data_IF_059570844464
#
_entry.id   IF_059570844464
#
_cell.length_a   1.000
_cell.length_b   1.000
_cell.length_c   1.000
_cell.angle_alpha   90.00
_cell.angle_beta   90.00
_cell.angle_gamma   90.00
#
_symmetry.space_group_name_H-M   'P 1'
#
loop_
_entity.id
_entity.type
_entity.pdbx_description
1 polymer ?
#
# COMPACT_ATOMS: atom_id res chain seq x y z
N UNK A 1 -8.82 4.06 -38.54
CA UNK A 1 -9.51 2.62 -37.43
C UNK A 1 -9.98 3.80 -36.91
N UNK A 2 -11.45 3.36 -36.48
CA UNK A 2 -12.38 4.32 -35.53
C UNK A 2 -12.78 2.87 -35.05
N UNK A 3 -12.37 3.44 -33.62
CA UNK A 3 -12.24 2.43 -32.97
C UNK A 3 -14.13 2.69 -32.30
N UNK A 4 -14.41 1.43 -32.46
CA UNK A 4 -15.91 1.21 -32.38
C UNK A 4 -16.18 0.97 -31.19
N UNK A 5 -16.20 2.33 -30.55
CA UNK A 5 -16.21 2.83 -29.11
C UNK A 5 -17.89 2.69 -28.81
N UNK A 6 -18.61 1.54 -28.71
CA UNK A 6 -20.37 1.26 -28.30
C UNK A 6 -20.56 2.27 -26.92
N UNK A 7 -21.35 3.55 -27.29
CA UNK A 7 -21.92 4.36 -25.83
C UNK A 7 -22.37 3.10 -24.83
N UNK A 8 -21.22 3.20 -23.77
CA UNK A 8 -21.73 2.74 -22.52
C UNK A 8 -23.41 2.91 -21.76
N UNK A 9 -24.42 2.59 -21.27
CA UNK A 9 -25.12 2.66 -21.15
C UNK A 9 -25.28 3.36 -19.41
N UNK A 10 -25.93 4.18 -19.42
CA UNK A 10 -26.32 5.22 -17.96
C UNK A 10 -25.83 4.12 -16.68
N UNK A 11 -26.68 3.26 -17.13
CA UNK A 11 -27.01 2.13 -15.74
C UNK A 11 -25.46 1.51 -15.17
N UNK A 12 -24.72 1.08 -16.78
CA UNK A 12 -23.00 0.12 -16.96
C UNK A 12 -22.40 1.38 -16.08
N UNK A 13 -22.64 2.42 -16.27
CA UNK A 13 -21.64 3.94 -15.65
C UNK A 13 -21.90 3.60 -14.21
N UNK A 14 -23.12 3.62 -13.89
CA UNK A 14 -23.22 3.61 -12.48
C UNK A 14 -22.31 2.25 -11.50
N UNK A 15 -22.94 1.27 -12.23
CA UNK A 15 -22.31 0.07 -11.97
C UNK A 15 -21.10 -0.14 -11.94
N UNK A 16 -19.59 0.79 -12.61
CA UNK A 16 -19.01 0.81 -12.18
C UNK A 16 -18.04 1.94 -11.15
N UNK A 17 -19.23 2.91 -10.85
CA UNK A 17 -19.21 4.00 -9.82
C UNK A 17 -18.99 3.32 -8.58
N UNK A 18 -20.55 2.18 -8.41
CA UNK A 18 -20.18 1.34 -6.87
C UNK A 18 -19.27 0.99 -6.22
N UNK A 19 -19.03 1.16 -4.89
CA UNK A 19 -18.23 0.23 -4.01
C UNK A 19 -17.94 -0.93 -4.41
N UNK A 20 -16.78 -1.73 -4.80
CA UNK A 20 -16.70 -3.08 -4.79
C UNK A 20 -16.71 -3.64 -3.64
N UNK A 21 -16.83 -5.07 -3.08
CA UNK A 21 -16.74 -5.70 -1.64
C UNK A 21 -16.08 -5.54 -1.48
N UNK A 22 -14.31 -5.69 -1.71
CA UNK A 22 -13.51 -5.48 -1.19
C UNK A 22 -12.69 -4.13 -0.77
N UNK A 23 -13.53 -3.01 -1.51
CA UNK A 23 -13.12 -1.92 -0.69
C UNK A 23 -14.16 -1.32 0.41
N UNK A 24 -15.42 -1.91 0.31
CA UNK A 24 -16.41 -2.02 1.52
C UNK A 24 -15.41 -2.44 3.42
N UNK A 25 -14.55 -3.87 2.61
CA UNK A 25 -13.93 -4.59 3.57
C UNK A 25 -12.89 -3.94 4.11
N UNK A 26 -11.75 -3.34 3.09
CA UNK A 26 -11.17 -2.82 3.26
C UNK A 26 -11.43 -1.26 4.19
N UNK A 27 -12.49 -0.68 4.01
CA UNK A 27 -13.01 0.92 5.08
C UNK A 27 -13.35 -0.03 6.12
N UNK A 28 -13.99 -1.58 6.52
CA UNK A 28 -14.20 -1.64 7.47
C UNK A 28 -12.60 -2.00 8.47
N UNK A 29 -11.81 -2.71 7.55
CA UNK A 29 -10.05 -2.79 8.18
C UNK A 29 -9.46 -1.80 8.69
N UNK A 30 -9.54 -0.77 8.05
CA UNK A 30 -8.91 0.60 8.08
C UNK A 30 -9.57 1.47 8.90
N UNK A 31 -11.14 1.41 9.50
CA UNK A 31 -11.41 1.73 10.60
C UNK A 31 -11.18 1.21 12.10
N UNK A 32 -11.70 -0.23 11.69
CA UNK A 32 -10.60 -1.19 12.79
C UNK A 32 -9.23 -0.74 13.72
N UNK A 33 -8.64 0.07 12.46
CA UNK A 33 -7.21 -0.01 12.93
C UNK A 33 -6.37 -1.33 12.82
N UNK A 34 -6.52 -2.54 12.60
CA UNK A 34 -6.00 -3.71 11.99
C UNK A 34 -4.76 -3.19 11.44
N UNK A 35 -4.92 -2.56 10.24
CA UNK A 35 -3.34 -2.48 9.26
C UNK A 35 -2.51 -1.70 9.81
N UNK A 36 -2.91 -0.31 11.03
CA UNK A 36 -2.18 0.22 11.64
C UNK A 36 -1.27 -0.46 12.77
N UNK A 37 -2.03 -0.79 13.78
CA UNK A 37 -1.65 -2.01 14.41
C UNK A 37 -0.34 -2.65 14.05
N UNK A 38 -0.43 -3.12 13.31
CA UNK A 38 0.95 -3.90 12.48
C UNK A 38 1.78 -3.37 12.35
N UNK A 39 1.62 -1.90 11.56
CA UNK A 39 2.97 -1.18 11.12
C UNK A 39 2.98 -0.86 12.38
N UNK A 40 2.38 -0.43 13.30
CA UNK A 40 3.62 0.13 14.78
C UNK A 40 4.22 -0.56 15.15
N UNK A 41 3.38 -2.16 15.25
CA UNK A 41 3.97 -3.26 16.16
C UNK A 41 4.78 -4.24 15.25
N UNK A 42 5.54 -4.02 14.35
CA UNK A 42 6.24 -5.27 13.60
C UNK A 42 6.73 -6.35 14.39
N UNK A 43 6.51 -7.54 13.65
CA UNK A 43 7.25 -8.82 14.26
C UNK A 43 8.69 -8.26 14.25
N UNK A 44 9.37 -8.55 15.25
CA UNK A 44 10.80 -9.32 14.95
C UNK A 44 11.65 -10.38 15.10
N UNK A 45 12.33 -10.74 14.33
CA UNK A 45 13.55 -12.19 15.05
C UNK A 45 14.48 -11.44 15.18
N UNK A 46 15.23 -12.29 16.59
CA UNK A 46 16.34 -12.15 16.73
C UNK A 46 17.37 -13.13 16.36
N UNK A 47 18.39 -12.10 15.14
CA UNK A 47 19.53 -12.60 14.08
C UNK A 47 20.75 -12.66 15.43
N UNK A 48 21.25 -13.65 15.40
CA UNK A 48 22.70 -13.48 16.12
C UNK A 48 23.56 -13.54 15.31
N UNK A 49 24.68 -12.66 15.15
CA UNK A 49 25.57 -12.40 14.50
C UNK A 49 27.20 -13.09 15.27
N UNK A 50 28.01 -13.65 14.95
CA UNK A 50 29.51 -13.35 15.87
C UNK A 50 30.02 -12.96 15.27
N UNK A 51 31.05 -11.89 15.79
CA UNK A 51 31.94 -10.96 15.88
C UNK A 51 33.04 -11.19 16.31
N UNK A 52 33.85 -10.32 15.79
CA UNK A 52 35.03 -10.15 16.85
C UNK A 52 34.94 -9.24 17.11
N UNK A 53 35.38 -8.67 18.75
CA UNK A 53 34.69 -7.24 19.27
C UNK A 53 36.01 -6.97 20.11
N UNK A 54 36.40 -6.31 20.62
CA UNK A 54 37.09 -5.49 21.88
C UNK A 54 36.44 -6.49 23.30
N UNK A 55 37.00 -6.61 23.74
CA UNK A 55 36.66 -7.57 25.24
C UNK A 55 35.67 -6.66 25.69
N UNK A 56 35.92 -5.34 25.95
CA UNK A 56 35.06 -4.17 26.72
C UNK A 56 33.83 -4.58 26.28
N UNK A 57 33.29 -4.54 24.46
CA UNK A 57 31.85 -4.55 24.43
C UNK A 57 31.52 -5.97 24.13
N UNK A 58 31.98 -6.85 24.62
CA UNK A 58 31.65 -8.69 24.17
C UNK A 58 30.29 -8.62 25.54
N UNK A 59 29.43 -8.51 25.22
CA UNK A 59 28.33 -9.43 26.30
C UNK A 59 28.22 -10.58 26.35
N UNK A 60 27.74 -11.12 25.33
CA UNK A 60 27.78 -12.73 25.66
C UNK A 60 28.98 -13.08 24.32
N UNK A 61 30.03 -14.45 25.02
CA UNK A 61 30.41 -15.07 23.71
C UNK A 61 29.92 -16.01 22.93
N UNK A 62 30.74 -15.90 21.96
CA UNK A 62 29.62 -17.09 20.67
C UNK A 62 30.48 -18.63 21.11
N UNK A 63 29.78 -19.72 21.02
CA UNK A 63 30.08 -21.12 21.26
C UNK A 63 31.71 -21.45 20.60
N UNK A 64 32.06 -21.03 19.61
CA UNK A 64 33.41 -20.96 19.56
C UNK A 64 34.89 -20.01 19.70
N UNK A 65 34.39 -19.28 20.39
CA UNK A 65 35.41 -18.30 20.79
C UNK A 65 36.88 -18.51 21.36
N UNK A 66 36.50 -19.38 22.61
CA UNK A 66 37.43 -20.31 22.62
C UNK A 66 39.06 -20.84 21.89
N UNK A 67 38.19 -21.45 21.02
CA UNK A 67 38.69 -22.20 19.69
C UNK A 67 38.98 -21.02 18.72
N UNK A 68 38.75 -19.85 18.20
CA UNK A 68 38.85 -19.20 17.76
C UNK A 68 39.78 -18.40 18.46
N UNK A 69 39.78 -17.92 19.42
CA UNK A 69 40.73 -17.34 20.17
C UNK A 69 42.28 -18.07 20.31
N UNK A 70 41.86 -19.08 20.35
CA UNK A 70 43.43 -20.18 20.37
C UNK A 70 44.06 -20.30 18.98
N UNK A 71 43.18 -20.09 18.08
CA UNK A 71 43.77 -20.22 16.26
C UNK A 71 44.36 -18.71 16.04
N UNK A 72 43.95 -17.81 16.69
CA UNK A 72 43.97 -16.42 15.87
C UNK A 72 44.67 -15.54 17.25
N UNK A 73 46.19 -15.70 16.94
CA UNK A 73 47.43 -14.83 18.32
C UNK A 73 47.02 -13.14 17.90
N UNK A 74 46.70 -12.54 16.78
CA UNK A 74 46.05 -11.23 16.74
C UNK A 74 45.19 -10.81 17.30
N UNK A 75 44.36 -11.87 18.25
CA UNK A 75 42.72 -11.32 18.95
C UNK A 75 43.80 -10.82 20.79
N UNK A 76 45.17 -11.58 20.53
CA UNK A 76 45.80 -11.39 21.95
C UNK A 76 46.68 -10.23 22.43
N UNK A 77 46.30 -10.02 23.71
CA UNK A 77 46.79 -8.82 24.40
C UNK A 77 48.24 -9.26 24.57
N UNK A 78 47.95 -10.29 25.64
CA UNK A 78 49.38 -10.52 26.23
C UNK A 78 49.40 -12.17 26.36
N UNK A 79 50.18 -13.25 26.55
CA UNK A 79 50.00 -14.24 26.78
C UNK A 79 51.74 -14.84 27.83
N UNK A 80 50.38 -15.09 28.62
CA UNK A 80 51.37 -15.60 30.10
C UNK A 80 51.84 -16.55 30.02
N UNK A 81 52.38 -17.66 31.27
CA UNK A 81 53.00 -19.04 31.25
C UNK A 81 51.09 -19.70 32.16
N UNK A 82 50.70 -18.53 32.56
CA UNK A 82 49.03 -19.14 33.34
C UNK A 82 47.59 -19.15 32.29
N UNK A 83 48.36 -18.63 30.66
CA UNK A 83 47.28 -18.61 29.71
C UNK A 83 47.10 -17.17 29.01
N UNK A 84 46.15 -16.63 27.65
CA UNK A 84 46.22 -15.72 27.40
C UNK A 84 44.97 -14.90 27.42
N UNK A 85 45.70 -13.62 27.36
CA UNK A 85 44.61 -12.14 27.99
C UNK A 85 44.01 -12.14 26.71
N UNK A 86 42.71 -11.92 26.30
CA UNK A 86 42.27 -11.48 25.27
C UNK A 86 42.18 -10.08 24.90
N UNK A 87 42.86 -9.38 24.09
CA UNK A 87 42.67 -7.94 23.58
C UNK A 87 40.93 -8.08 22.41
N UNK A 88 40.55 -9.11 22.09
CA UNK A 88 39.49 -8.94 20.86
C UNK A 88 39.11 -10.64 21.28
N UNK A 89 37.97 -10.68 21.17
CA UNK A 89 37.19 -12.04 21.28
C UNK A 89 36.39 -12.43 20.22
N UNK A 90 35.48 -13.22 20.11
CA UNK A 90 34.63 -13.90 19.46
C UNK A 90 33.33 -13.88 20.03
N UNK A 91 32.51 -12.40 19.70
CA UNK A 91 31.46 -12.29 20.66
C UNK A 91 30.23 -12.45 19.72
N UNK A 92 29.03 -12.89 20.35
CA UNK A 92 27.66 -13.25 19.70
C UNK A 92 26.88 -11.64 19.72
N UNK A 93 26.89 -11.15 19.50
CA UNK A 93 25.44 -9.85 18.55
C UNK A 93 24.17 -10.24 18.28
N UNK A 94 23.02 -9.97 18.92
CA UNK A 94 21.80 -9.97 18.78
C UNK A 94 21.63 -8.64 17.76
N UNK A 95 21.02 -8.61 17.19
CA UNK A 95 19.89 -7.52 15.71
C UNK A 95 18.88 -7.53 15.79
N UNK A 96 17.93 -7.28 16.02
CA UNK A 96 16.63 -7.42 15.58
C UNK A 96 16.05 -7.03 13.91
N UNK A 97 15.55 -8.40 13.65
CA UNK A 97 15.97 -8.52 12.11
C UNK A 97 14.36 -8.22 11.58
N UNK A 98 13.61 -7.06 11.06
CA UNK A 98 12.65 -6.78 10.53
C UNK A 98 12.29 -7.79 9.72
N UNK A 99 13.06 -8.13 8.53
CA UNK A 99 13.03 -8.75 7.41
C UNK A 99 12.06 -10.54 7.53
N UNK A 100 11.55 -10.57 8.47
CA UNK A 100 10.84 -11.78 8.26
C UNK A 100 9.64 -11.98 7.04
N UNK A 101 9.19 -12.97 6.78
CA UNK A 101 8.42 -13.27 5.82
C UNK A 101 6.60 -12.55 6.04
N UNK A 102 6.38 -12.31 7.53
CA UNK A 102 5.05 -11.45 7.77
C UNK A 102 5.15 -9.91 7.08
N UNK A 103 6.39 -9.62 7.91
CA UNK A 103 6.66 -7.94 7.45
C UNK A 103 6.68 -7.74 5.98
N UNK A 104 7.40 -8.42 5.02
CA UNK A 104 7.34 -8.79 3.78
C UNK A 104 5.64 -9.17 3.25
N UNK A 105 5.16 -9.87 3.46
CA UNK A 105 3.69 -10.20 3.17
C UNK A 105 3.13 -8.83 3.13
N UNK A 106 3.37 -8.28 4.44
CA UNK A 106 2.72 -6.64 4.90
C UNK A 106 3.10 -5.56 3.80
N UNK A 107 3.86 -5.49 3.67
CA UNK A 107 4.79 -4.38 2.65
C UNK A 107 4.35 -4.93 1.06
N UNK A 108 4.04 -6.16 0.78
CA UNK A 108 3.27 -6.66 -0.76
C UNK A 108 1.77 -6.48 -0.50
N UNK A 109 1.14 -6.43 0.65
CA UNK A 109 -0.21 -6.24 0.68
C UNK A 109 -0.58 -4.18 0.27
N UNK A 110 -0.08 -3.68 1.30
CA UNK A 110 0.03 -2.15 0.78
C UNK A 110 0.42 -2.19 -0.27
N UNK A 111 1.41 -2.64 -1.22
CA UNK A 111 1.56 -2.57 -2.49
C UNK A 111 0.32 -2.54 -3.50
N UNK A 112 -0.04 -4.03 -2.76
CA UNK A 112 -1.34 -4.25 -3.81
C UNK A 112 -2.56 -3.78 -3.54
N UNK A 113 -3.09 -3.23 -2.62
CA UNK A 113 -3.81 -1.83 -2.04
C UNK A 113 -3.87 -0.75 -2.79
N UNK A 114 -2.44 -0.13 -2.89
CA UNK A 114 -2.37 1.07 -3.33
C UNK A 114 -2.53 0.87 -4.92
N UNK A 115 -2.37 0.39 -5.52
CA UNK A 115 -2.36 -0.11 -7.09
C UNK A 115 -4.04 -0.31 -7.26
N UNK A 116 -4.23 -1.16 -6.40
CA UNK A 116 -5.74 -1.79 -6.40
C UNK A 116 -6.69 -0.01 -6.31
N UNK A 117 -6.67 0.75 -5.74
CA UNK A 117 -7.01 2.20 -4.91
C UNK A 117 -7.06 3.00 -6.22
N UNK A 118 -5.80 3.19 -6.80
CA UNK A 118 -5.17 4.17 -7.58
C UNK A 118 -6.10 3.74 -9.39
N UNK A 119 -5.73 2.53 -9.77
CA UNK A 119 -6.80 2.02 -10.37
C UNK A 119 -7.74 2.06 -10.68
N UNK A 120 -8.67 1.81 -9.50
CA UNK A 120 -9.85 2.05 -9.61
C UNK A 120 -10.46 3.52 -9.21
N UNK A 121 -10.06 4.96 -8.68
CA UNK A 121 -9.88 5.59 -8.91
C UNK A 121 -9.90 6.34 -10.04
N UNK A 122 -8.73 6.03 -11.04
CA UNK A 122 -8.65 6.65 -12.04
C UNK A 122 -9.92 5.98 -12.82
N UNK A 123 -10.68 5.07 -12.79
CA UNK A 123 -11.47 4.47 -13.51
C UNK A 123 -12.93 5.28 -13.35
N UNK A 124 -13.16 5.71 -11.90
CA UNK A 124 -14.45 6.06 -11.35
C UNK A 124 -14.30 8.01 -11.91
N UNK A 125 -12.70 8.41 -11.87
CA UNK A 125 -13.13 9.51 -12.15
C UNK A 125 -13.29 10.38 -13.82
N UNK A 126 -12.65 8.93 -14.60
CA UNK A 126 -13.21 8.83 -16.06
C UNK A 126 -14.36 8.65 -16.20
N UNK A 127 -15.64 8.00 -15.55
CA UNK A 127 -17.02 8.29 -15.46
C UNK A 127 -17.13 9.36 -15.30
N UNK A 128 -17.32 9.82 -13.92
CA UNK A 128 -17.77 10.80 -13.64
C UNK A 128 -17.93 11.88 -14.42
N UNK A 129 -16.46 12.06 -15.06
CA UNK A 129 -15.82 13.06 -16.17
C UNK A 129 -16.93 12.93 -17.65
N UNK A 130 -17.09 11.89 -17.72
CA UNK A 130 -18.25 11.60 -18.99
C UNK A 130 -19.68 11.77 -18.44
N UNK A 131 -19.82 11.69 -17.06
CA UNK A 131 -21.16 11.98 -16.77
C UNK A 131 -21.25 13.40 -16.37
N UNK A 132 -20.54 14.13 -15.80
CA UNK A 132 -20.77 15.95 -15.75
C UNK A 132 -20.59 16.52 -17.22
N UNK A 133 -19.79 15.41 -18.65
CA UNK A 133 -20.11 16.64 -19.97
C UNK A 133 -21.51 16.27 -20.46
N UNK A 134 -21.91 15.12 -19.71
CA UNK A 134 -23.39 14.41 -20.49
C UNK A 134 -24.36 15.61 -19.86
N UNK A 135 -23.98 16.00 -18.53
CA UNK A 135 -25.26 16.88 -17.72
C UNK A 135 -24.75 18.13 -18.81
N UNK A 136 -23.89 18.52 -18.68
CA UNK A 136 -23.21 19.64 -19.29
C UNK A 136 -24.05 19.60 -21.00
N UNK A 137 -24.18 19.05 -21.86
CA UNK A 137 -24.89 18.91 -22.80
C UNK A 137 -26.33 18.88 -22.84
N UNK A 138 -27.11 18.31 -21.51
CA UNK A 138 -28.34 18.51 -21.14
C UNK A 138 -28.94 19.92 -21.14
N UNK A 139 -27.49 20.76 -19.78
CA UNK A 139 -28.08 22.23 -19.59
C UNK A 139 -27.93 22.88 -20.71
N UNK A 140 -27.24 22.80 -21.83
CA UNK A 140 -26.97 23.50 -23.12
C UNK A 140 -27.92 23.50 -24.09
N UNK A 141 -28.96 22.12 -23.79
CA UNK A 141 -29.87 22.49 -24.67
C UNK A 141 -31.10 23.64 -24.94
N UNK A 142 -30.93 24.53 -23.99
CA UNK A 142 -32.00 25.14 -24.54
C UNK A 142 -31.54 26.09 -25.68
N UNK A 143 -30.29 25.80 -26.37
CA UNK A 143 -29.97 26.69 -27.94
C UNK A 143 -29.94 26.23 -28.62
N UNK A 144 -29.75 24.34 -28.53
CA UNK A 144 -29.69 23.78 -29.75
C UNK A 144 -30.54 22.15 -30.21
N UNK A 145 -31.49 22.69 -30.54
CA UNK A 145 -32.54 21.25 -30.89
C UNK A 145 -32.10 20.31 -31.64
N UNK A 146 -31.05 20.64 -32.32
CA UNK A 146 -30.28 19.70 -33.52
C UNK A 146 -29.72 19.02 -32.66
N UNK A 147 -28.50 19.08 -31.65
CA UNK A 147 -27.84 18.11 -30.95
C UNK A 147 -28.52 17.71 -30.08
N UNK A 148 -29.97 17.79 -29.33
CA UNK A 148 -30.84 17.11 -28.92
C UNK A 148 -30.93 16.04 -29.56
N UNK A 149 -31.79 15.62 -30.47
CA UNK A 149 -32.04 14.42 -31.39
C UNK A 149 -30.89 13.32 -31.80
N UNK A 150 -29.59 14.09 -31.99
CA UNK A 150 -28.43 13.47 -32.03
C UNK A 150 -28.05 12.76 -30.70
N UNK A 151 -28.37 13.75 -29.80
CA UNK A 151 -28.17 12.51 -28.39
C UNK A 151 -28.73 11.83 -28.47
N UNK A 152 -29.92 12.07 -28.18
CA UNK A 152 -31.32 11.49 -28.08
C UNK A 152 -31.23 9.88 -29.00
N UNK A 153 -30.65 10.21 -30.09
CA UNK A 153 -30.51 9.15 -31.24
C UNK A 153 -29.40 8.14 -30.97
N UNK A 154 -28.10 8.85 -30.22
CA UNK A 154 -27.19 7.68 -29.95
C UNK A 154 -26.96 7.03 -29.08
N UNK A 155 -27.73 7.55 -27.61
CA UNK A 155 -27.74 7.65 -26.72
C UNK A 155 -29.53 6.86 -25.51
N UNK A 156 -30.28 7.20 -26.65
CA UNK A 156 -31.64 6.28 -25.93
C UNK A 156 -32.49 7.90 -24.92
N UNK A 157 -34.23 7.27 -25.33
CA UNK A 157 -33.92 8.35 -24.11
C UNK A 157 -33.64 8.36 -22.73
N UNK A 158 -33.74 7.28 -22.25
CA UNK A 158 -32.96 6.50 -20.92
C UNK A 158 -32.27 7.65 -20.23
N UNK A 159 -31.30 8.14 -21.37
CA UNK A 159 -30.03 9.19 -21.01
C UNK A 159 -30.05 10.80 -20.63
N UNK A 160 -31.79 11.23 -20.81
CA UNK A 160 -32.39 12.33 -20.12
C UNK A 160 -33.04 11.95 -18.66
N UNK A 161 -32.79 10.77 -17.98
CA UNK A 161 -33.48 10.75 -17.15
C UNK A 161 -32.86 11.14 -15.91
N UNK A 162 -33.46 11.55 -14.92
CA UNK A 162 -33.13 12.22 -13.35
C UNK A 162 -32.44 11.65 -13.00
N UNK A 163 -31.86 10.47 -13.05
CA UNK A 163 -30.91 9.56 -12.63
C UNK A 163 -29.52 9.85 -12.83
N UNK A 164 -29.28 10.72 -13.95
CA UNK A 164 -27.63 10.99 -14.18
C UNK A 164 -27.29 11.90 -12.86
N UNK A 165 -28.08 12.67 -12.86
CA UNK A 165 -27.57 13.52 -11.68
C UNK A 165 -27.44 12.88 -10.41
N UNK A 166 -27.97 11.98 -9.85
CA UNK A 166 -28.07 10.93 -8.49
C UNK A 166 -26.52 10.03 -8.66
N UNK A 167 -26.48 9.67 -9.68
CA UNK A 167 -25.01 8.85 -10.43
C UNK A 167 -24.38 9.32 -10.45
N UNK A 168 -24.12 10.74 -10.86
CA UNK A 168 -22.75 11.01 -10.73
C UNK A 168 -22.80 11.75 -9.37
N UNK A 169 -23.68 12.22 -8.49
CA UNK A 169 -23.51 12.24 -6.54
C UNK A 169 -23.04 11.31 -6.31
N UNK A 170 -23.28 9.86 -6.52
CA UNK A 170 -23.34 8.54 -6.53
C UNK A 170 -21.33 8.39 -6.43
N UNK A 171 -21.12 8.63 -7.52
CA UNK A 171 -19.75 7.99 -8.21
C UNK A 171 -18.82 9.06 -7.23
N UNK A 172 -19.31 10.59 -7.25
CA UNK A 172 -18.68 11.81 -6.37
C UNK A 172 -17.95 11.19 -4.60
N UNK A 173 -19.43 10.64 -4.33
CA UNK A 173 -18.88 9.74 -3.15
C UNK A 173 -18.08 8.52 -2.89
N UNK A 174 -18.35 7.99 -3.69
CA UNK A 174 -17.41 6.72 -4.04
C UNK A 174 -16.01 7.03 -4.56
N UNK A 175 -15.45 8.12 -5.03
CA UNK A 175 -14.48 9.39 -5.09
C UNK A 175 -13.81 9.56 -4.04
N UNK A 176 -14.70 10.04 -3.43
CA UNK A 176 -14.00 10.59 -1.92
C UNK A 176 -13.43 9.50 -0.77
N UNK A 177 -14.31 8.39 -0.80
CA UNK A 177 -14.09 7.26 0.10
C UNK A 177 -12.97 6.40 -0.16
N UNK A 178 -13.00 6.55 -1.61
CA UNK A 178 -11.44 5.70 -1.92
C UNK A 178 -10.09 6.60 -1.88
N UNK A 179 -10.47 7.95 -2.14
CA UNK A 179 -9.46 8.63 -1.65
C UNK A 179 -8.78 9.16 -0.20
N UNK A 180 -9.65 8.70 0.68
CA UNK A 180 -9.47 8.43 2.21
C UNK A 180 -8.98 7.39 2.44
N UNK A 181 -9.40 6.14 1.70
CA UNK A 181 -8.61 4.79 1.60
C UNK A 181 -7.55 4.68 1.22
N UNK A 182 -6.98 5.54 -0.07
CA UNK A 182 -5.45 5.87 -0.46
C UNK A 182 -4.74 6.60 0.23
N UNK A 183 -4.99 7.04 1.19
CA UNK A 183 -4.78 8.53 1.54
C UNK A 183 -4.02 8.03 3.25
N UNK A 184 -4.54 6.84 3.66
CA UNK A 184 -4.34 6.56 4.75
C UNK A 184 -3.47 4.89 4.38
N UNK A 185 -3.46 4.21 3.33
CA UNK A 185 -2.92 3.51 2.68
C UNK A 185 -1.18 4.24 2.11
N UNK A 186 -1.24 5.01 1.39
CA UNK A 186 0.41 6.09 2.01
C UNK A 186 0.52 6.50 3.00
N UNK A 187 -0.36 7.23 4.03
CA UNK A 187 0.21 7.59 5.00
C UNK A 187 0.98 6.09 6.16
N UNK A 188 0.73 4.84 5.81
CA UNK A 188 0.79 3.83 6.22
C UNK A 188 2.53 3.14 5.66
N UNK A 189 2.62 3.67 4.41
CA UNK A 189 3.85 3.34 3.59
C UNK A 189 4.79 4.01 3.28
N UNK A 190 4.82 5.59 4.39
CA UNK A 190 5.63 5.93 4.85
C UNK A 190 6.11 6.19 6.57
N UNK A 191 5.39 5.30 7.26
CA UNK A 191 5.46 5.44 8.32
C UNK A 191 5.90 3.85 8.96
N UNK A 192 6.51 3.14 10.13
CA UNK A 192 6.43 2.24 11.06
C UNK A 192 7.40 1.57 9.70
N UNK A 193 6.81 -0.26 9.63
CA UNK A 193 7.52 -1.32 9.32
C UNK A 193 7.48 -0.98 7.91
N UNK A 194 6.70 0.01 6.79
CA UNK A 194 7.17 -0.24 6.11
C UNK A 194 8.69 0.59 5.37
N UNK A 195 9.20 1.18 6.04
CA UNK A 195 10.20 2.07 5.86
C UNK A 195 11.44 1.54 6.50
N UNK A 196 11.05 0.63 7.17
CA UNK A 196 12.39 -0.18 7.69
C UNK A 196 12.83 -1.54 6.15
#
# INVERSE_FOLDING_TARGET
HDANVSPMLPAEMAAQCALEELERDLAAVLRDGHLHSISDRPRRDLRYDDLVAPVARARRLATSALSHLASHSDCWQQRTLSGVQPRKVLARFSEDDYAIYENRLYKRLLDRLDRHLARRLARIRGVNSRLERALEFQDSEQTHFRLRQDICRLWGESYLDDKTGMQLEAGKRALSDLESQLRVIRGLKQRGLYSL
#
